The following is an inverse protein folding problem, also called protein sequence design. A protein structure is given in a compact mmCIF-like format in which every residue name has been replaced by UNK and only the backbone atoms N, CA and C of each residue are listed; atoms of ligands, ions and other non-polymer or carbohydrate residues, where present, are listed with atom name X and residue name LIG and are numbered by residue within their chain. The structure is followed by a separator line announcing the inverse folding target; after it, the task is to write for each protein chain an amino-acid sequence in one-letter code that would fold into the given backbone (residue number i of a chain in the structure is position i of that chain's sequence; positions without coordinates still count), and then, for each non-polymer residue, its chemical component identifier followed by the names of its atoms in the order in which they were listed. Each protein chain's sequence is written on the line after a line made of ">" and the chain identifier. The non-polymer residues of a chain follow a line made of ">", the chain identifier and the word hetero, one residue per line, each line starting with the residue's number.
data_IF_615538931294
#
_entry.id   IF_615538931294
#
_cell.length_a   1.000
_cell.length_b   1.000
_cell.length_c   1.000
_cell.angle_alpha   90.00
_cell.angle_beta   90.00
_cell.angle_gamma   90.00
#
_symmetry.space_group_name_H-M   'P 1'
#
loop_
_entity.id
_entity.type
_entity.pdbx_description
1 polymer ?
#
# COMPACT_ATOMS: atom_id res chain seq x y z
N UNK A 1 45.57 -8.59 -35.04
CA UNK A 1 45.68 -7.05 -35.21
C UNK A 1 45.26 -7.15 -33.68
N UNK A 2 47.14 -6.75 -32.54
CA UNK A 2 46.57 -6.68 -31.23
C UNK A 2 46.42 -5.47 -30.90
N UNK A 3 45.25 -5.23 -30.04
CA UNK A 3 44.62 -4.08 -29.51
C UNK A 3 45.73 -3.54 -28.01
N UNK A 4 46.29 -2.39 -28.13
CA UNK A 4 47.04 -1.87 -27.60
C UNK A 4 46.99 -2.14 -25.58
N UNK A 5 48.34 -1.76 -25.11
CA UNK A 5 47.26 -1.87 -23.78
C UNK A 5 46.59 -1.53 -22.83
N UNK A 6 45.63 -2.14 -22.14
CA UNK A 6 44.49 -1.44 -21.80
C UNK A 6 44.17 -1.46 -19.75
N UNK A 7 44.42 -0.15 -19.31
CA UNK A 7 44.53 0.08 -17.60
C UNK A 7 43.92 -0.63 -17.22
N UNK A 8 43.61 -1.43 -15.87
CA UNK A 8 42.94 -2.18 -15.35
C UNK A 8 41.88 -1.12 -14.22
N UNK A 9 40.81 -0.30 -14.82
CA UNK A 9 40.06 0.11 -14.27
C UNK A 9 38.51 -0.08 -14.90
N UNK A 10 37.64 0.47 -14.55
CA UNK A 10 36.05 0.66 -14.83
C UNK A 10 36.31 1.51 -16.36
N UNK A 11 35.45 0.76 -17.51
CA UNK A 11 35.36 1.35 -18.58
C UNK A 11 34.63 2.38 -18.76
N UNK A 12 34.36 3.34 -19.09
CA UNK A 12 33.49 4.26 -18.59
C UNK A 12 32.09 4.48 -20.25
N UNK A 13 32.74 4.51 -21.24
CA UNK A 13 31.91 3.66 -22.32
C UNK A 13 31.12 3.01 -22.61
N UNK A 14 29.79 3.17 -22.48
CA UNK A 14 28.68 2.05 -21.90
C UNK A 14 28.99 0.76 -23.67
N UNK A 15 29.15 1.32 -24.39
CA UNK A 15 29.32 0.21 -25.93
C UNK A 15 30.26 -0.25 -25.27
N UNK A 16 31.56 0.47 -25.30
CA UNK A 16 33.24 -0.27 -24.96
C UNK A 16 33.22 -1.32 -23.90
N UNK A 17 32.37 -0.81 -22.56
CA UNK A 17 32.18 -1.71 -21.67
C UNK A 17 31.25 -3.01 -21.59
N UNK A 18 30.04 -3.02 -22.64
CA UNK A 18 29.24 -4.31 -22.95
C UNK A 18 29.90 -4.99 -23.87
N UNK A 19 30.80 -4.40 -25.06
CA UNK A 19 31.39 -5.56 -25.64
C UNK A 19 32.90 -6.20 -25.42
N UNK A 20 33.25 -5.42 -24.67
CA UNK A 20 34.45 -5.70 -23.76
C UNK A 20 33.69 -7.10 -22.45
N UNK A 21 32.88 -6.45 -21.65
CA UNK A 21 32.13 -7.52 -20.70
C UNK A 21 31.97 -8.94 -21.81
N UNK A 22 31.15 -8.64 -22.70
CA UNK A 22 30.62 -10.20 -23.64
C UNK A 22 32.24 -11.07 -24.24
N UNK A 23 33.34 -9.70 -25.01
CA UNK A 23 34.43 -11.08 -25.02
C UNK A 23 35.31 -11.21 -23.74
N UNK A 24 35.87 -10.77 -22.24
CA UNK A 24 36.14 -11.07 -21.20
C UNK A 24 35.72 -12.16 -20.74
N UNK A 25 34.09 -12.03 -20.21
CA UNK A 25 33.46 -13.33 -19.62
C UNK A 25 33.24 -14.14 -20.08
N UNK A 26 33.64 -14.49 -21.85
CA UNK A 26 33.29 -15.73 -23.04
C UNK A 26 35.03 -16.34 -22.90
N UNK A 27 36.22 -15.26 -22.83
CA UNK A 27 37.55 -15.74 -22.20
C UNK A 27 37.75 -16.11 -21.23
N UNK A 28 37.04 -15.47 -20.27
CA UNK A 28 37.15 -16.43 -18.97
C UNK A 28 36.62 -17.69 -18.56
N UNK A 29 35.65 -17.60 -19.47
CA UNK A 29 34.79 -19.25 -19.49
C UNK A 29 35.65 -20.26 -20.23
N UNK A 30 35.87 -19.97 -20.82
CA UNK A 30 37.17 -20.89 -21.59
C UNK A 30 38.01 -21.27 -20.54
N UNK A 31 38.77 -20.19 -19.89
CA UNK A 31 39.97 -20.88 -19.18
C UNK A 31 39.40 -21.37 -18.20
N UNK A 32 38.32 -21.45 -17.28
CA UNK A 32 38.15 -22.05 -16.04
C UNK A 32 37.06 -23.65 -16.95
N UNK A 33 37.04 -23.48 -17.94
CA UNK A 33 36.68 -24.85 -19.37
C UNK A 33 38.36 -25.37 -18.94
N UNK A 34 39.49 -25.12 -19.04
CA UNK A 34 40.38 -25.39 -19.73
C UNK A 34 41.00 -25.52 -18.60
N UNK A 35 40.89 -25.35 -17.62
CA UNK A 35 41.74 -25.80 -15.98
C UNK A 35 40.76 -26.40 -15.28
N UNK A 36 39.72 -26.38 -15.70
CA UNK A 36 38.83 -28.45 -15.13
C UNK A 36 39.34 -29.43 -15.87
N UNK A 37 39.50 -29.02 -17.26
CA UNK A 37 39.64 -29.99 -17.97
C UNK A 37 41.24 -30.61 -17.84
N UNK A 38 42.44 -30.24 -18.07
CA UNK A 38 43.72 -30.17 -18.17
C UNK A 38 44.09 -30.49 -16.33
N UNK A 39 43.48 -30.16 -15.36
CA UNK A 39 44.14 -30.14 -14.07
C UNK A 39 42.97 -31.15 -13.04
N UNK A 40 41.95 -31.49 -14.06
CA UNK A 40 41.19 -32.51 -12.98
C UNK A 40 40.06 -31.39 -12.25
N UNK A 41 40.15 -30.41 -12.34
CA UNK A 41 38.98 -29.69 -10.86
C UNK A 41 38.41 -29.53 -11.04
N UNK A 42 37.47 -29.01 -9.97
CA UNK A 42 36.13 -28.25 -9.81
C UNK A 42 36.24 -26.86 -10.19
N UNK A 43 35.67 -26.48 -10.96
CA UNK A 43 35.55 -24.95 -10.70
C UNK A 43 34.42 -24.66 -11.05
N UNK A 44 33.48 -23.55 -10.45
CA UNK A 44 32.92 -22.73 -10.69
C UNK A 44 32.85 -21.53 -11.03
N UNK A 45 32.05 -20.68 -11.57
CA UNK A 45 32.03 -19.24 -12.35
C UNK A 45 30.70 -18.62 -11.83
N UNK A 46 30.94 -17.69 -11.14
CA UNK A 46 29.39 -16.77 -11.09
C UNK A 46 29.70 -14.72 -11.04
N UNK A 47 29.19 -14.95 -12.40
CA UNK A 47 29.21 -13.30 -12.91
C UNK A 47 27.88 -12.06 -12.67
N UNK A 48 27.46 -11.61 -12.35
CA UNK A 48 26.37 -10.72 -12.54
C UNK A 48 26.83 -9.34 -13.42
N UNK A 49 25.78 -9.08 -14.25
CA UNK A 49 26.24 -8.04 -14.89
C UNK A 49 25.97 -6.46 -14.11
N UNK A 50 26.32 -5.85 -14.71
CA UNK A 50 25.51 -4.18 -13.80
C UNK A 50 24.36 -3.95 -14.31
N UNK A 51 23.66 -4.72 -15.22
CA UNK A 51 21.77 -5.10 -15.03
C UNK A 51 21.63 -5.97 -14.27
N UNK A 52 21.51 -6.68 -13.66
CA UNK A 52 21.38 -7.66 -12.91
C UNK A 52 21.39 -9.08 -13.07
N UNK A 53 21.83 -8.95 -14.88
CA UNK A 53 21.71 -10.58 -15.41
C UNK A 53 23.11 -11.67 -14.95
N UNK A 54 22.50 -12.60 -14.62
CA UNK A 54 23.53 -13.93 -14.03
C UNK A 54 23.94 -14.74 -15.39
N UNK A 55 25.30 -14.80 -15.22
CA UNK A 55 26.16 -15.88 -16.27
C UNK A 55 26.88 -16.42 -15.17
N UNK A 56 26.50 -18.01 -15.50
CA UNK A 56 27.37 -18.58 -14.61
C UNK A 56 28.09 -19.95 -15.28
N UNK A 57 28.99 -20.93 -15.22
CA UNK A 57 29.84 -22.27 -15.48
C UNK A 57 29.77 -23.05 -14.28
N UNK A 58 29.75 -24.14 -14.56
CA UNK A 58 30.07 -25.23 -13.71
C UNK A 58 30.82 -25.96 -14.58
N UNK A 59 32.35 -26.60 -13.65
CA UNK A 59 32.60 -27.68 -14.55
C UNK A 59 31.56 -29.48 -14.38
N UNK A 60 31.04 -29.13 -13.12
CA UNK A 60 30.05 -30.06 -12.58
C UNK A 60 28.70 -30.61 -12.91
N UNK A 61 27.85 -31.61 -12.38
CA UNK A 61 26.96 -31.49 -12.85
C UNK A 61 25.45 -31.10 -12.52
N UNK A 62 25.92 -29.92 -11.26
CA UNK A 62 24.95 -28.72 -10.49
C UNK A 62 25.64 -28.13 -10.27
N UNK A 63 26.22 -26.56 -10.46
CA UNK A 63 26.38 -25.11 -9.72
C UNK A 63 25.95 -25.34 -7.84
N UNK A 64 24.79 -26.09 -7.76
CA UNK A 64 24.40 -25.98 -6.43
C UNK A 64 25.13 -26.62 -5.24
N UNK A 65 25.26 -28.23 -5.98
CA UNK A 65 26.56 -29.02 -5.35
C UNK A 65 27.82 -28.50 -5.85
N UNK A 66 28.35 -27.82 -6.05
CA UNK A 66 29.76 -27.37 -6.07
C UNK A 66 29.60 -26.29 -5.17
N UNK A 67 28.96 -25.49 -4.59
CA UNK A 67 28.23 -24.37 -3.84
C UNK A 67 28.16 -24.81 -2.47
N UNK A 68 27.64 -26.13 -2.45
CA UNK A 68 27.65 -27.05 -1.11
C UNK A 68 28.55 -27.12 -0.65
N UNK A 69 29.72 -27.72 -1.80
CA UNK A 69 31.33 -28.24 -1.36
C UNK A 69 31.96 -27.32 -0.72
N UNK A 70 31.92 -26.28 -1.55
CA UNK A 70 32.73 -24.90 -1.23
C UNK A 70 31.88 -24.24 0.47
N UNK A 71 31.00 -24.28 0.89
CA UNK A 71 30.42 -24.15 2.10
C UNK A 71 31.01 -25.24 3.27
N UNK A 72 30.56 -26.51 2.59
CA UNK A 72 31.21 -28.13 3.59
C UNK A 72 33.07 -27.22 3.96
N UNK A 73 33.63 -26.92 2.90
CA UNK A 73 35.01 -27.06 3.02
C UNK A 73 35.63 -25.44 4.07
N UNK A 74 34.73 -24.71 3.21
CA UNK A 74 35.13 -22.87 3.64
C UNK A 74 34.91 -22.90 5.33
N UNK A 75 33.47 -23.58 5.91
CA UNK A 75 32.64 -23.70 6.89
C UNK A 75 33.42 -24.75 8.00
N UNK A 76 34.05 -25.77 7.21
CA UNK A 76 34.75 -26.91 8.43
C UNK A 76 35.56 -26.49 9.14
N UNK A 77 35.81 -26.22 10.36
CA UNK A 77 36.27 -25.57 11.57
C UNK A 77 35.43 -23.91 11.92
N UNK A 78 35.57 -23.98 13.73
CA UNK A 78 34.17 -23.90 14.25
C UNK A 78 33.62 -21.78 13.72
N UNK A 79 32.73 -21.90 13.04
CA UNK A 79 32.10 -20.58 13.16
C UNK A 79 30.95 -20.58 11.93
N UNK A 80 30.42 -21.84 11.73
CA UNK A 80 29.08 -22.70 11.71
C UNK A 80 27.83 -21.77 12.38
N UNK A 81 28.46 -20.92 13.84
CA UNK A 81 26.91 -21.28 14.71
C UNK A 81 26.73 -19.38 14.33
N UNK A 82 26.87 -18.73 13.55
CA UNK A 82 26.48 -17.85 13.02
C UNK A 82 25.39 -17.38 12.20
N UNK A 83 25.98 -17.79 11.44
CA UNK A 83 24.78 -17.67 10.30
C UNK A 83 24.15 -19.02 9.33
N UNK A 84 24.01 -19.96 10.41
CA UNK A 84 23.38 -21.14 10.28
C UNK A 84 22.00 -20.72 11.31
N UNK A 85 23.01 -20.17 12.23
CA UNK A 85 21.94 -20.35 13.31
C UNK A 85 21.05 -18.94 12.90
N UNK A 86 21.61 -17.76 12.43
CA UNK A 86 20.33 -17.04 12.21
C UNK A 86 19.80 -16.94 10.60
N UNK A 87 20.24 -18.36 10.17
CA UNK A 87 19.35 -18.73 8.56
C UNK A 87 18.20 -19.41 9.47
N UNK A 88 18.46 -20.75 10.65
CA UNK A 88 17.54 -21.67 11.13
C UNK A 88 16.87 -20.94 11.75
N UNK A 89 17.27 -19.77 12.90
CA UNK A 89 16.55 -18.84 13.31
C UNK A 89 14.98 -18.53 12.50
N UNK A 90 15.47 -17.55 11.20
CA UNK A 90 14.76 -16.77 10.45
C UNK A 90 13.59 -17.93 10.06
N UNK A 91 14.02 -19.02 9.56
CA UNK A 91 13.35 -20.10 9.08
C UNK A 91 12.07 -21.05 10.41
N UNK A 92 12.57 -21.03 11.27
CA UNK A 92 11.77 -21.16 12.95
C UNK A 92 10.72 -19.93 13.45
N UNK A 93 11.13 -18.64 13.03
CA UNK A 93 10.40 -17.89 13.28
C UNK A 93 9.18 -17.50 12.36
N UNK A 94 9.74 -17.70 10.81
CA UNK A 94 8.35 -18.39 10.26
C UNK A 94 7.58 -19.04 10.11
N UNK A 95 7.94 -20.49 10.79
CA UNK A 95 7.27 -21.68 10.70
C UNK A 95 6.80 -21.31 12.30
N UNK A 96 6.77 -20.58 13.21
CA UNK A 96 6.23 -20.39 14.29
C UNK A 96 5.30 -18.43 13.97
N UNK A 97 5.64 -17.76 12.79
CA UNK A 97 4.24 -17.03 12.13
C UNK A 97 3.48 -17.76 11.65
N UNK A 98 3.66 -19.06 10.73
CA UNK A 98 3.04 -19.58 9.86
C UNK A 98 2.33 -20.18 10.65
N UNK A 99 2.38 -20.52 11.52
CA UNK A 99 1.70 -21.83 13.04
C UNK A 99 0.28 -20.45 13.60
N UNK A 100 1.05 -19.38 13.75
CA UNK A 100 0.23 -18.19 14.27
C UNK A 100 -0.93 -17.88 13.17
N UNK A 101 -0.37 -17.53 11.93
CA UNK A 101 -1.48 -17.45 11.18
C UNK A 101 -2.54 -18.25 11.07
N UNK A 102 -2.11 -19.85 10.86
CA UNK A 102 -2.74 -20.95 10.91
C UNK A 102 -3.93 -20.92 12.18
N UNK A 103 -3.76 -20.78 13.06
CA UNK A 103 -4.29 -20.83 14.52
C UNK A 103 -5.21 -20.03 14.15
N UNK A 104 -4.46 -18.31 14.03
CA UNK A 104 -5.90 -17.14 13.47
C UNK A 104 -6.87 -17.30 12.04
N UNK A 105 -6.86 -17.77 11.61
CA UNK A 105 -7.51 -18.12 10.45
C UNK A 105 -7.99 -19.33 10.71
N UNK A 106 -7.72 -20.33 11.69
CA UNK A 106 -9.11 -21.46 12.17
C UNK A 106 -9.79 -20.99 13.38
N UNK A 107 -9.30 -19.57 14.17
CA UNK A 107 -10.57 -19.05 14.90
C UNK A 107 -10.82 -18.38 14.55
N UNK A 108 -10.87 -17.26 13.32
CA UNK A 108 -11.75 -16.85 12.29
C UNK A 108 -12.98 -17.78 11.80
N UNK A 109 -12.66 -19.11 10.80
CA UNK A 109 -13.37 -19.67 10.88
C UNK A 109 -14.53 -20.10 11.49
N UNK A 110 -14.04 -20.43 12.69
CA UNK A 110 -14.76 -20.26 13.96
C UNK A 110 -15.67 -19.53 14.32
N UNK A 111 -14.91 -18.67 14.65
CA UNK A 111 -16.44 -17.38 14.90
C UNK A 111 -17.05 -16.80 14.00
N UNK A 112 -17.22 -17.31 12.44
CA UNK A 112 -17.89 -16.87 11.57
C UNK A 112 -18.92 -18.17 11.16
N UNK A 113 -18.53 -19.18 12.38
CA UNK A 113 -19.64 -20.50 12.38
C UNK A 113 -19.15 -21.83 11.17
N UNK A 114 -17.69 -21.80 10.88
CA UNK A 114 -17.35 -22.70 9.92
C UNK A 114 -16.34 -23.49 10.78
N UNK A 115 -15.84 -25.05 10.34
CA UNK A 115 -15.19 -25.98 10.62
C UNK A 115 -15.12 -25.82 12.37
N UNK A 116 -16.62 -25.85 12.72
CA UNK A 116 -16.69 -26.16 14.44
C UNK A 116 -16.44 -27.65 14.61
N UNK A 117 -16.89 -28.67 13.30
CA UNK A 117 -16.18 -30.53 13.99
C UNK A 117 -15.74 -30.06 15.20
N UNK A 118 -14.01 -29.92 14.66
CA UNK A 118 -13.10 -30.31 15.95
C UNK A 118 -13.31 -29.57 17.04
N UNK A 119 -14.10 -28.96 17.29
CA UNK A 119 -14.50 -28.55 18.97
C UNK A 119 -14.93 -29.17 19.72
N UNK A 120 -14.92 -29.25 20.77
CA UNK A 120 -15.69 -29.46 22.07
C UNK A 120 -16.95 -28.72 22.40
N UNK A 121 -17.81 -29.90 22.86
CA UNK A 121 -18.85 -28.44 23.67
C UNK A 121 -18.42 -27.90 24.31
N UNK A 122 -17.28 -27.71 25.26
CA UNK A 122 -17.17 -26.64 26.06
C UNK A 122 -16.49 -25.65 25.50
N UNK A 123 -15.92 -25.55 23.79
CA UNK A 123 -15.41 -24.53 23.64
C UNK A 123 -16.64 -23.99 22.58
N UNK A 124 -17.45 -24.92 22.06
CA UNK A 124 -18.72 -24.12 21.17
C UNK A 124 -19.22 -23.36 22.36
N UNK A 125 -19.75 -23.77 23.80
CA UNK A 125 -20.26 -22.99 24.64
C UNK A 125 -19.71 -21.13 24.58
N UNK A 126 -17.73 -21.41 25.16
CA UNK A 126 -17.31 -20.27 25.25
C UNK A 126 -17.53 -19.35 23.45
N UNK A 127 -17.35 -20.41 22.48
CA UNK A 127 -17.45 -19.35 21.42
C UNK A 127 -18.67 -18.36 20.99
N UNK A 128 -19.85 -19.17 21.85
CA UNK A 128 -21.06 -18.71 21.83
C UNK A 128 -21.28 -17.10 22.13
N UNK A 129 -20.85 -17.72 23.95
CA UNK A 129 -21.00 -16.13 24.93
C UNK A 129 -20.03 -15.52 24.44
N UNK A 130 -19.05 -15.64 24.14
CA UNK A 130 -18.18 -14.31 23.31
C UNK A 130 -18.93 -13.48 21.87
N UNK A 131 -19.52 -14.31 21.18
CA UNK A 131 -20.25 -13.99 20.00
C UNK A 131 -20.96 -13.00 20.73
N UNK A 132 -21.93 -13.71 21.71
CA UNK A 132 -23.46 -12.95 21.74
C UNK A 132 -22.84 -12.03 22.82
N UNK A 133 -21.46 -11.47 23.62
CA UNK A 133 -21.35 -10.54 24.52
C UNK A 133 -20.66 -9.36 23.26
N UNK A 134 -20.15 -9.51 22.32
CA UNK A 134 -19.53 -9.01 21.44
C UNK A 134 -20.54 -8.27 20.55
N UNK A 135 -21.74 -8.89 20.16
CA UNK A 135 -22.95 -8.66 19.37
C UNK A 135 -23.92 -7.76 20.02
N UNK A 136 -23.49 -8.26 21.41
CA UNK A 136 -24.71 -6.66 22.01
C UNK A 136 -23.72 -5.35 22.60
N UNK A 137 -22.29 -5.63 22.71
CA UNK A 137 -21.66 -4.74 22.62
C UNK A 137 -21.91 -3.91 21.16
N UNK A 138 -21.71 -4.44 20.33
CA UNK A 138 -21.58 -4.17 18.86
C UNK A 138 -22.97 -2.76 18.39
N UNK A 139 -24.14 -3.99 19.16
CA UNK A 139 -25.45 -3.00 19.11
C UNK A 139 -25.92 -1.92 19.78
N UNK A 140 -25.05 -1.95 21.00
CA UNK A 140 -25.82 -0.81 22.07
C UNK A 140 -24.35 -0.26 21.49
N UNK A 141 -23.50 0.23 21.28
CA UNK A 141 -22.47 1.24 20.51
C UNK A 141 -22.94 1.43 19.69
N UNK A 142 -23.53 0.76 18.49
CA UNK A 142 -24.15 1.37 17.47
C UNK A 142 -25.32 2.28 17.38
N UNK A 143 -26.64 1.76 18.31
CA UNK A 143 -27.64 2.82 18.59
C UNK A 143 -27.67 3.42 19.88
N UNK A 144 -26.36 3.71 20.61
CA UNK A 144 -25.99 4.94 21.19
C UNK A 144 -25.50 5.85 20.21
N UNK A 145 -24.93 5.45 18.84
CA UNK A 145 -24.28 6.61 18.48
C UNK A 145 -25.30 6.87 17.52
N UNK A 146 -26.46 6.36 16.87
CA UNK A 146 -27.47 7.09 15.91
C UNK A 146 -28.24 7.73 16.68
N UNK A 147 -28.70 7.27 17.92
CA UNK A 147 -29.06 8.64 19.24
C UNK A 147 -28.65 9.80 19.32
N UNK A 148 -26.79 9.74 19.14
CA UNK A 148 -26.04 10.90 19.00
C UNK A 148 -26.17 11.93 18.05
N UNK A 149 -26.33 11.03 16.61
CA UNK A 149 -26.62 11.86 15.65
C UNK A 149 -28.01 12.39 15.57
N UNK A 150 -29.01 11.73 15.93
CA UNK A 150 -30.44 12.24 16.21
C UNK A 150 -30.61 13.28 16.77
N UNK A 151 -29.60 13.29 17.91
CA UNK A 151 -29.93 14.53 18.93
C UNK A 151 -29.20 16.07 18.37
N UNK A 152 -27.88 15.66 17.60
CA UNK A 152 -27.32 16.60 17.08
C UNK A 152 -28.08 17.48 16.09
N UNK A 153 -28.68 16.61 14.99
CA UNK A 153 -29.66 16.62 13.68
C UNK A 153 -30.61 17.68 14.61
N UNK A 154 -31.20 17.20 15.21
CA UNK A 154 -32.27 18.22 16.47
C UNK A 154 -32.10 19.63 16.77
N UNK A 155 -30.54 19.44 17.77
CA UNK A 155 -30.14 20.44 17.27
C UNK A 155 -30.06 21.89 16.53
N UNK A 156 -29.65 21.17 15.18
CA UNK A 156 -29.08 21.67 14.33
C UNK A 156 -30.28 22.76 13.45
N UNK A 157 -31.86 21.71 13.47
CA UNK A 157 -32.99 21.58 13.23
C UNK A 157 -33.33 23.10 14.11
N UNK A 158 -33.37 23.02 15.38
CA UNK A 158 -33.89 24.21 15.63
C UNK A 158 -32.97 25.33 16.07
N UNK A 159 -31.67 25.36 15.71
CA UNK A 159 -31.25 26.60 15.63
C UNK A 159 -31.39 27.16 14.32
N UNK A 160 -31.51 26.52 12.95
CA UNK A 160 -32.02 26.99 11.64
C UNK A 160 -33.24 27.55 11.76
N UNK A 161 -34.40 26.75 12.81
CA UNK A 161 -35.03 27.19 12.60
C UNK A 161 -35.60 28.63 13.26
N UNK A 162 -34.66 29.24 14.22
CA UNK A 162 -34.93 30.16 14.98
C UNK A 162 -34.27 31.15 14.18
N UNK A 163 -33.18 30.86 13.48
CA UNK A 163 -32.79 31.97 12.58
C UNK A 163 -33.35 32.30 11.25
N UNK A 164 -33.96 31.36 10.98
CA UNK A 164 -35.21 31.63 9.64
C UNK A 164 -36.21 32.39 10.53
N UNK A 165 -36.57 32.36 11.81
CA UNK A 165 -37.87 32.75 12.10
C UNK A 165 -37.49 34.88 12.20
N UNK A 166 -35.91 34.74 12.98
CA UNK A 166 -35.56 36.14 13.39
C UNK A 166 -35.35 36.79 11.43
N UNK A 167 -34.83 35.96 10.59
CA UNK A 167 -34.38 36.47 8.79
C UNK A 167 -36.02 36.70 8.80
N UNK A 168 -37.27 36.16 8.62
CA UNK A 168 -38.29 36.93 8.69
C UNK A 168 -38.60 37.59 8.80
N UNK A 169 -38.74 37.84 10.56
CA UNK A 169 -39.01 39.36 11.22
C UNK A 169 -38.23 40.73 10.50
N UNK A 170 -37.23 40.21 10.48
CA UNK A 170 -36.43 41.62 9.55
C UNK A 170 -37.24 41.54 8.01
N UNK A 171 -36.95 40.67 7.56
CA UNK A 171 -37.94 40.87 6.46
C UNK A 171 -39.34 41.76 6.25
N UNK A 172 -40.04 41.49 7.26
CA UNK A 172 -41.16 42.04 7.18
C UNK A 172 -40.87 43.52 8.10
N UNK A 173 -39.92 44.14 8.89
CA UNK A 173 -39.50 45.04 9.07
C UNK A 173 -38.83 45.88 7.98
N UNK A 174 -38.09 45.40 7.03
CA UNK A 174 -37.48 45.71 5.89
C UNK A 174 -38.60 46.23 4.64
N UNK A 175 -39.90 45.64 4.77
CA UNK A 175 -40.66 45.78 3.93
C UNK A 175 -41.90 46.75 3.89
N UNK A 176 -41.81 46.63 5.30
CA UNK A 176 -42.93 47.87 6.03
C UNK A 176 -42.29 49.84 6.07
N UNK A 177 -40.80 49.48 6.19
CA UNK A 177 -39.96 50.41 6.22
C UNK A 177 -39.83 51.05 5.02
N UNK A 178 -39.44 50.06 3.81
CA UNK A 178 -39.77 50.43 2.11
C UNK A 178 -41.04 50.60 1.78
N UNK A 179 -42.12 50.48 2.70
CA UNK A 179 -43.69 51.34 1.99
C UNK A 179 -43.55 52.20 2.52
N UNK A 180 -42.90 52.70 3.69
CA UNK A 180 -42.97 54.12 4.24
C UNK A 180 -42.40 55.22 3.61
N UNK A 181 -41.83 54.59 2.60
CA UNK A 181 -40.75 55.61 1.38
C UNK A 181 -41.66 55.16 -0.04
N UNK A 182 -42.93 55.61 0.20
CA UNK A 182 -43.37 56.47 -1.39
C UNK A 182 -44.01 57.91 -1.13
N UNK A 183 -42.85 58.98 -1.96
CA UNK A 183 -42.84 59.76 -2.67
C UNK A 183 -44.29 61.04 -1.68
N UNK A 184 -43.12 62.42 -1.65
CA UNK A 184 -43.49 63.77 -1.57
C UNK A 184 -42.84 64.05 -2.55
N UNK A 185 -43.69 65.12 -3.47
CA UNK A 185 -43.66 65.62 -4.84
C UNK A 185 -43.53 66.60 -4.58
N UNK A 186 -42.40 67.37 -4.02
CA UNK A 186 -41.90 68.49 -4.72
C UNK A 186 -40.92 69.70 -3.83
N UNK A 187 -39.63 69.34 -4.20
CA UNK A 187 -38.81 71.02 -3.93
C UNK A 187 -38.07 70.16 -4.62
N UNK A 188 -37.61 71.58 -6.02
CA UNK A 188 -36.13 71.69 -6.66
C UNK A 188 -35.04 71.39 -5.81
N UNK A 189 -33.80 71.45 -6.24
CA UNK A 189 -32.68 71.82 -6.97
C UNK A 189 -31.99 70.77 -7.32
N UNK A 190 -30.74 71.53 -8.09
CA UNK A 190 -29.95 70.90 -9.06
C UNK A 190 -29.03 70.78 -8.37
N UNK A 191 -27.77 69.45 -9.01
CA UNK A 191 -26.08 69.39 -9.54
C UNK A 191 -25.79 68.58 -7.81
N UNK A 192 -24.80 67.99 -8.20
CA UNK A 192 -23.60 67.23 -9.14
C UNK A 192 -23.00 65.97 -8.60
N UNK A 193 -22.77 65.62 -10.17
CA UNK A 193 -21.42 64.36 -10.16
C UNK A 193 -21.89 62.88 -10.15
N UNK A 194 -21.34 61.98 -10.88
CA UNK A 194 -20.54 60.98 -11.39
C UNK A 194 -21.11 59.52 -10.98
N UNK A 195 -21.81 59.33 -11.34
CA UNK A 195 -21.45 58.05 -11.99
C UNK A 195 -19.76 57.10 -11.90
N UNK A 196 -19.65 55.55 -11.98
CA UNK A 196 -19.87 54.64 -11.45
C UNK A 196 -18.66 53.33 -10.94
N UNK A 197 -18.66 52.68 -10.11
CA UNK A 197 -17.95 51.44 -9.91
C UNK A 197 -18.21 50.28 -9.65
N UNK A 198 -18.42 49.17 -10.40
CA UNK A 198 -18.00 47.83 -10.38
C UNK A 198 -16.54 47.18 -10.02
N UNK A 199 -16.73 46.52 -9.37
CA UNK A 199 -15.94 45.49 -10.30
C UNK A 199 -17.04 43.69 -9.06
N UNK A 200 -17.22 43.02 -9.64
CA UNK A 200 -16.69 41.60 -10.48
C UNK A 200 -16.73 40.73 -8.79
N UNK A 201 -17.75 40.05 -8.75
CA UNK A 201 -17.92 38.63 -9.20
C UNK A 201 -16.70 37.90 -8.75
N UNK A 202 -16.59 36.94 -7.75
CA UNK A 202 -15.78 35.76 -7.32
C UNK A 202 -16.44 35.38 -6.30
N UNK A 203 -16.78 33.67 -6.15
CA UNK A 203 -16.96 32.27 -5.53
C UNK A 203 -17.47 32.82 -4.68
N UNK A 204 -18.99 31.97 -4.32
CA UNK A 204 -18.52 30.83 -3.22
C UNK A 204 -19.78 30.27 -3.40
N UNK A 205 -20.11 29.16 -5.11
CA UNK A 205 -20.74 27.89 -4.95
C UNK A 205 -19.79 27.06 -4.35
N UNK A 206 -20.29 26.84 -3.31
CA UNK A 206 -19.55 25.27 -2.68
C UNK A 206 -20.40 24.40 -3.44
N UNK A 207 -20.11 23.78 -3.99
CA UNK A 207 -20.07 22.29 -5.22
C UNK A 207 -20.52 21.46 -3.88
N UNK A 208 -22.04 20.71 -4.02
CA UNK A 208 -22.53 20.30 -3.72
C UNK A 208 -21.09 18.71 -4.67
N UNK A 209 -20.33 18.31 -3.74
CA UNK A 209 -19.46 17.32 -4.07
C UNK A 209 -20.44 15.79 -3.59
N UNK A 210 -21.22 15.34 -4.41
CA UNK A 210 -21.79 13.81 -4.60
C UNK A 210 -21.34 13.18 -4.42
N UNK A 211 -20.92 12.07 -3.69
CA UNK A 211 -20.71 10.67 -3.23
C UNK A 211 -18.94 10.59 -2.95
N UNK A 212 -18.76 9.71 -2.68
CA UNK A 212 -19.17 8.41 -2.01
C UNK A 212 -19.45 7.64 -1.29
N UNK A 213 -20.28 6.96 -0.65
CA UNK A 213 -20.75 5.71 0.22
C UNK A 213 -19.32 4.92 0.82
N UNK A 214 -18.95 5.32 1.99
CA UNK A 214 -18.03 4.15 2.76
C UNK A 214 -18.55 2.79 2.33
N UNK A 215 -18.00 2.16 1.01
CA UNK A 215 -17.58 1.22 1.08
C UNK A 215 -16.05 0.45 1.72
N UNK A 216 -16.16 0.55 3.03
CA UNK A 216 -15.12 0.09 3.86
C UNK A 216 -15.01 -1.49 3.34
N UNK A 217 -14.47 -2.30 2.32
CA UNK A 217 -14.71 -3.67 2.03
C UNK A 217 -14.31 -3.62 0.45
N UNK A 218 -13.46 -2.68 -0.46
CA UNK A 218 -13.52 -3.53 -1.54
C UNK A 218 -12.06 -2.76 -1.93
N UNK A 219 -11.44 -2.34 -1.46
CA UNK A 219 -10.11 -1.51 -2.01
C UNK A 219 -8.36 -1.65 -2.02
N UNK A 220 -8.68 -3.01 -0.56
CA UNK A 220 -7.16 -3.86 -0.91
C UNK A 220 -7.36 -5.06 -1.37
N UNK A 221 -8.65 -5.27 -2.17
CA UNK A 221 -8.46 -6.74 -2.93
C UNK A 221 -8.69 -6.71 -4.55
N UNK A 222 -8.63 -5.06 -5.01
CA UNK A 222 -8.08 -5.45 -6.63
C UNK A 222 -6.36 -4.92 -7.06
N UNK A 223 -5.55 -4.52 -5.86
CA UNK A 223 -4.27 -4.52 -6.51
C UNK A 223 -3.24 -6.06 -6.48
N UNK A 224 -3.90 -6.62 -5.09
CA UNK A 224 -3.58 -8.16 -5.17
C UNK A 224 -3.75 -9.21 -6.59
N UNK A 225 -5.60 -8.70 -7.04
CA UNK A 225 -5.65 -9.49 -7.94
C UNK A 225 -5.03 -9.13 -9.43
N UNK A 226 -4.79 -7.68 -9.54
CA UNK A 226 -4.24 -7.37 -11.12
C UNK A 226 -2.68 -7.80 -11.08
N UNK A 227 -2.18 -8.03 -9.53
CA UNK A 227 -0.56 -8.55 -9.99
C UNK A 227 -0.87 -10.12 -10.34
N UNK A 228 -2.05 -10.94 -9.85
CA UNK A 228 -1.84 -12.39 -9.95
C UNK A 228 -2.83 -12.71 -11.50
N UNK A 229 -3.53 -11.43 -12.09
CA UNK A 229 -3.71 -12.21 -13.42
C UNK A 229 -2.99 -11.56 -14.03
N UNK A 230 -1.68 -10.51 -14.14
CA UNK A 230 -0.48 -10.30 -15.37
C UNK A 230 0.02 -11.41 -15.13
N UNK A 231 0.55 -12.02 -13.91
CA UNK A 231 1.29 -13.44 -13.79
C UNK A 231 0.54 -14.57 -14.06
N UNK A 232 -0.01 -14.79 -14.61
CA UNK A 232 -1.30 -15.89 -15.14
C UNK A 232 -0.95 -15.92 -16.91
N UNK A 233 -1.22 -14.74 -17.50
CA UNK A 233 -0.77 -14.36 -18.99
C UNK A 233 0.20 -14.28 -19.45
N UNK A 234 1.56 -14.47 -18.53
CA UNK A 234 2.19 -14.62 -19.39
C UNK A 234 3.44 -15.75 -19.34
N UNK A 235 2.63 -16.78 -19.29
CA UNK A 235 3.31 -18.06 -19.57
C UNK A 235 2.15 -19.06 -20.50
#
# INVERSE_FOLDING_TARGET
>A
MGRGRVELKRIENKINRQVTFAKRRNGLLKKAYELSVLCDAEVALIIFSNRGKLYEFCSSSSMMKTLERYQKCNYGAPETNIVSRETQSSQQEYLKLKARVEALQRSQRNLLGEDLGPLSSKELEQLERQLDASLKQIRSTRTQYMLDQLADLQRREQMLCEANKSLRRRLEESNQAGQQQVWDPTAHAVGYGRQPTQPQSDGFYQQMDSEPTLQIGYLLRCQFFNYMIKRLYSL
#
